data_IF_137676783997
#
_entry.id   IF_137676783997
#
_cell.length_a   1.000
_cell.length_b   1.000
_cell.length_c   1.000
_cell.angle_alpha   90.00
_cell.angle_beta   90.00
_cell.angle_gamma   90.00
#
_symmetry.space_group_name_H-M   'P 1'
#
loop_
_entity.id
_entity.type
_entity.pdbx_description
1 polymer ?
#
# COMPACT_ATOMS: atom_id res chain seq x y z
N UNK A 1 8.39 3.63 8.93
CA UNK A 1 7.75 4.55 7.89
C UNK A 1 6.33 3.53 8.22
N UNK A 2 5.78 2.91 8.65
CA UNK A 2 3.84 2.17 8.77
C UNK A 2 3.52 1.79 7.41
N UNK A 3 4.51 1.62 6.19
CA UNK A 3 3.63 1.56 4.53
C UNK A 3 2.60 -0.03 4.90
N UNK A 4 3.47 -1.00 5.24
CA UNK A 4 2.78 -2.29 5.08
C UNK A 4 1.71 -2.09 6.26
N UNK A 5 1.57 -1.66 7.86
CA UNK A 5 0.51 -1.21 8.64
C UNK A 5 -0.60 -0.74 7.64
N UNK A 6 -0.43 0.44 6.88
CA UNK A 6 -0.95 1.18 6.01
C UNK A 6 -1.47 0.11 5.12
N UNK A 7 -0.93 -0.50 4.58
CA UNK A 7 -1.27 -1.48 2.83
C UNK A 7 -2.48 -2.39 3.52
N UNK A 8 -2.21 -2.77 4.73
CA UNK A 8 -3.03 -3.89 5.21
C UNK A 8 -4.34 -3.38 5.07
N UNK A 9 -4.62 -2.05 6.44
CA UNK A 9 -5.22 -1.95 6.98
C UNK A 9 -6.41 -1.07 6.22
N UNK A 10 -5.31 -0.03 5.08
CA UNK A 10 -6.82 -0.16 3.95
C UNK A 10 -7.06 -0.71 3.05
N UNK A 11 -6.72 -1.95 2.48
CA UNK A 11 -7.39 -2.78 1.49
C UNK A 11 -8.37 -3.42 2.55
N UNK A 12 -8.26 -3.91 3.99
CA UNK A 12 -9.05 -4.51 4.73
C UNK A 12 -10.49 -3.59 4.41
N UNK A 13 -10.17 -1.75 4.53
CA UNK A 13 -11.25 -1.21 4.75
C UNK A 13 -11.84 -0.95 3.43
N UNK A 14 -11.50 -0.99 2.08
CA UNK A 14 -11.94 -1.10 0.52
C UNK A 14 -12.73 -2.35 0.48
N UNK A 15 -12.01 -3.60 1.32
CA UNK A 15 -12.85 -5.08 1.19
C UNK A 15 -13.94 -5.25 2.25
N UNK A 16 -13.68 -4.83 2.88
CA UNK A 16 -15.25 -4.35 3.82
C UNK A 16 -16.41 -3.36 3.42
N UNK A 17 -15.71 -2.37 2.13
CA UNK A 17 -16.89 -1.55 2.00
C UNK A 17 -17.03 -2.49 0.30
N UNK A 18 -17.25 -4.17 0.62
CA UNK A 18 -17.50 -4.70 -0.25
C UNK A 18 -17.10 -4.43 -1.96
N UNK A 19 -15.74 -3.93 -1.73
CA UNK A 19 -15.33 -3.79 -3.43
C UNK A 19 -13.73 -5.26 -3.05
N UNK A 20 -14.05 -5.81 -4.61
CA UNK A 20 -13.22 -7.25 -4.21
C UNK A 20 -11.54 -6.46 -4.66
N UNK A 21 -11.18 -6.84 -3.12
CA UNK A 21 -9.75 -6.17 -3.11
C UNK A 21 -8.46 -7.37 -2.78
N UNK A 22 -7.39 -6.84 -3.66
CA UNK A 22 -6.10 -7.58 -3.71
C UNK A 22 -5.30 -6.55 -3.15
N UNK A 23 -4.77 -7.46 -2.25
CA UNK A 23 -3.46 -6.85 -1.24
C UNK A 23 -2.43 -7.77 -1.97
N UNK A 24 -0.85 -6.83 -2.33
CA UNK A 24 0.07 -7.43 -3.21
C UNK A 24 1.45 -6.79 -2.19
N UNK A 25 1.88 -8.39 -1.66
CA UNK A 25 3.49 -8.27 -1.34
C UNK A 25 4.52 -8.10 -2.34
N UNK A 26 4.93 -6.59 -2.45
CA UNK A 26 6.36 -6.46 -3.38
C UNK A 26 7.36 -5.87 -2.51
N UNK A 27 6.90 -5.66 -1.33
CA UNK A 27 8.88 -6.19 -0.53
C UNK A 27 9.40 -7.84 -0.45
N UNK A 28 10.40 -7.69 -0.61
CA UNK A 28 11.00 -8.77 -0.95
C UNK A 28 11.14 -9.23 0.98
N UNK A 29 11.06 -8.54 1.94
CA UNK A 29 11.04 -9.09 2.81
C UNK A 29 9.98 -9.27 3.48
N UNK A 30 8.80 -10.03 2.75
CA UNK A 30 7.47 -10.65 2.88
C UNK A 30 6.83 -10.07 3.96
N UNK A 31 6.97 -8.56 4.07
CA UNK A 31 5.79 -7.96 4.98
C UNK A 31 4.81 -8.37 5.40
N UNK A 32 3.92 -8.01 4.74
CA UNK A 32 2.14 -8.56 4.67
C UNK A 32 2.22 -9.80 4.69
N UNK A 33 2.83 -11.07 4.10
CA UNK A 33 2.89 -12.67 4.65
C UNK A 33 3.16 -12.83 5.43
N UNK A 34 4.43 -12.03 6.37
CA UNK A 34 4.83 -12.55 7.59
C UNK A 34 3.54 -12.09 9.16
N UNK A 35 3.34 -10.99 8.10
CA UNK A 35 1.75 -10.66 8.96
C UNK A 35 0.89 -11.04 9.33
N UNK A 36 0.28 -11.87 8.44
CA UNK A 36 -1.04 -12.76 7.81
C UNK A 36 -0.93 -13.89 7.67
N UNK A 37 0.21 -14.66 7.46
CA UNK A 37 0.24 -15.78 7.71
C UNK A 37 1.56 -16.48 8.33
N UNK A 38 1.64 -17.71 9.04
CA UNK A 38 3.10 -18.31 9.25
C UNK A 38 3.59 -19.00 7.78
N UNK A 39 2.76 -19.28 7.41
CA UNK A 39 3.36 -20.38 5.75
C UNK A 39 3.59 -19.18 4.57
N UNK A 40 3.55 -18.00 4.60
CA UNK A 40 3.51 -17.12 3.56
C UNK A 40 4.92 -17.28 3.00
N UNK A 41 6.22 -17.89 3.76
CA UNK A 41 7.31 -18.32 3.01
C UNK A 41 7.44 -19.25 2.14
N UNK A 42 6.05 -19.74 1.85
CA UNK A 42 6.32 -21.46 1.35
C UNK A 42 4.81 -21.37 -0.19
N UNK A 43 4.43 -20.02 0.05
CA UNK A 43 3.56 -19.59 -1.11
C UNK A 43 4.04 -19.58 -2.40
N UNK A 44 4.05 -19.26 -3.55
CA UNK A 44 4.38 -18.60 -4.35
C UNK A 44 3.83 -17.28 -4.53
N UNK A 45 4.69 -16.19 -5.41
CA UNK A 45 3.76 -15.05 -4.97
C UNK A 45 4.17 -14.18 -6.22
N UNK A 46 4.36 -12.56 -5.80
CA UNK A 46 4.39 -11.24 -6.83
C UNK A 46 5.46 -12.28 -6.97
N UNK A 47 6.87 -12.08 -6.79
CA UNK A 47 8.42 -12.79 -7.51
C UNK A 47 8.30 -13.78 -8.28
N UNK A 48 7.55 -14.80 -7.93
CA UNK A 48 7.38 -16.23 -8.79
C UNK A 48 6.79 -15.63 -9.89
N UNK A 49 5.97 -15.19 -9.78
CA UNK A 49 5.02 -14.42 -11.36
C UNK A 49 5.84 -13.64 -12.24
N UNK A 50 6.48 -12.54 -11.47
CA UNK A 50 7.58 -12.13 -12.30
C UNK A 50 8.82 -12.74 -12.76
N UNK A 51 8.96 -13.84 -12.42
CA UNK A 51 10.25 -14.75 -13.03
C UNK A 51 9.26 -15.19 -13.98
N UNK A 52 8.83 -15.93 -14.03
CA UNK A 52 7.89 -16.54 -14.93
C UNK A 52 6.15 -16.42 -15.00
N UNK A 53 6.06 -15.29 -15.69
CA UNK A 53 4.63 -14.95 -16.41
C UNK A 53 3.78 -16.00 -16.51
N UNK A 54 4.04 -17.41 -16.76
CA UNK A 54 3.40 -18.73 -17.21
C UNK A 54 2.69 -19.03 -15.83
N UNK A 55 2.99 -18.69 -14.71
CA UNK A 55 2.63 -19.70 -13.57
C UNK A 55 1.32 -19.01 -13.39
N UNK A 56 0.25 -19.59 -13.43
CA UNK A 56 -1.20 -19.85 -13.28
C UNK A 56 -1.54 -18.85 -12.05
N UNK A 57 -2.32 -17.74 -12.02
CA UNK A 57 -2.31 -16.73 -11.00
C UNK A 57 -2.85 -17.15 -10.50
N UNK A 58 -4.08 -18.10 -10.33
CA UNK A 58 -4.99 -18.89 -8.94
C UNK A 58 -4.38 -19.30 -7.52
N UNK A 59 -2.79 -20.00 -8.55
CA UNK A 59 -1.45 -20.67 -7.35
C UNK A 59 -1.49 -18.97 -6.42
N UNK A 60 -1.00 -18.33 -6.88
CA UNK A 60 -0.59 -17.02 -6.30
C UNK A 60 -1.77 -16.39 -5.04
N UNK A 61 -3.07 -16.59 -5.06
CA UNK A 61 -4.25 -16.53 -4.18
C UNK A 61 -4.31 -16.30 -3.32
N UNK A 62 -4.31 -16.17 -2.32
CA UNK A 62 -4.28 -16.34 -1.00
C UNK A 62 -5.93 -16.06 -0.53
N UNK A 63 -6.45 -16.54 -0.70
CA UNK A 63 -8.29 -16.10 -0.20
C UNK A 63 -7.95 -15.94 1.99
N UNK A 64 -9.07 -14.46 1.81
CA UNK A 64 -8.89 -14.19 3.57
C UNK A 64 -10.30 -14.86 4.46
N UNK A 65 -10.62 -14.54 5.17
CA UNK A 65 -12.24 -14.62 6.01
C UNK A 65 -12.85 -13.66 5.47
N UNK A 66 -12.48 -12.99 4.34
CA UNK A 66 -13.27 -12.07 3.85
C UNK A 66 -13.15 -12.15 2.91
N UNK A 67 -14.29 -12.81 2.14
CA UNK A 67 -14.46 -13.13 0.67
C UNK A 67 -13.99 -12.28 -0.49
N UNK A 68 -14.52 -10.75 0.13
CA UNK A 68 -13.95 -9.74 -0.95
C UNK A 68 -12.44 -9.15 -0.63
N UNK A 69 -11.78 -9.78 0.25
CA UNK A 69 -10.20 -10.12 0.36
C UNK A 69 -9.40 -11.11 0.38
N UNK A 70 -8.35 -10.27 -0.47
CA UNK A 70 -7.13 -11.41 -0.96
C UNK A 70 -5.85 -11.00 -0.87
N UNK A 71 -5.37 -11.70 -1.17
CA UNK A 71 -3.87 -11.91 -1.14
C UNK A 71 -2.83 -12.31 -1.90
N UNK A 72 -2.02 -11.79 -2.10
CA UNK A 72 -0.34 -12.47 -3.08
C UNK A 72 0.68 -11.99 -2.50
N UNK A 73 1.41 -12.80 -1.71
CA UNK A 73 2.58 -13.02 -0.97
C UNK A 73 3.15 -12.51 -1.84
N UNK A 74 4.82 -12.49 -1.52
CA UNK A 74 6.20 -11.59 -2.14
C UNK A 74 6.23 -13.03 -2.96
N UNK A 75 6.43 -14.35 -2.22
CA UNK A 75 7.18 -15.53 -3.16
C UNK A 75 8.51 -15.74 -3.05
N UNK A 76 9.33 -16.33 -3.42
CA UNK A 76 10.40 -16.57 -3.49
C UNK A 76 11.12 -15.95 -4.57
N UNK A 77 12.12 -14.68 -3.45
CA UNK A 77 12.62 -13.84 -4.10
C UNK A 77 14.17 -13.86 -4.57
N UNK A 78 14.46 -15.11 -4.03
CA UNK A 78 16.26 -15.51 -4.73
C UNK A 78 16.31 -15.77 -5.50
N UNK A 79 15.66 -15.51 -6.97
CA UNK A 79 16.40 -15.75 -8.18
C UNK A 79 16.08 -14.70 -9.08
N UNK A 80 15.33 -13.65 -8.00
CA UNK A 80 15.26 -11.84 -8.71
C UNK A 80 15.84 -10.59 -8.07
N UNK A 81 17.00 -10.54 -9.01
CA UNK A 81 17.86 -9.51 -7.99
C UNK A 81 16.89 -8.19 -8.30
N UNK A 82 16.60 -7.67 -6.85
CA UNK A 82 15.47 -6.77 -6.78
C UNK A 82 16.55 -5.45 -6.31
N UNK A 83 17.19 -5.89 -6.18
CA UNK A 83 18.73 -4.19 -5.64
C UNK A 83 19.51 -4.08 -6.97
N UNK A 84 19.52 -4.69 -8.28
CA UNK A 84 20.23 -3.83 -9.10
C UNK A 84 19.85 -3.78 -10.69
N UNK A 85 18.47 -3.90 -10.46
CA UNK A 85 18.15 -3.92 -12.07
C UNK A 85 17.57 -2.35 -12.20
N UNK A 86 18.03 -1.19 -13.59
CA UNK A 86 17.57 -0.11 -13.86
C UNK A 86 16.41 -0.20 -13.61
N UNK A 87 15.61 1.01 -13.51
CA UNK A 87 14.23 1.36 -13.84
C UNK A 87 13.91 1.29 -15.30
N UNK A 88 12.65 0.43 -15.19
CA UNK A 88 11.90 0.02 -16.53
C UNK A 88 12.38 -1.52 -17.07
N UNK A 89 13.69 -2.09 -15.97
CA UNK A 89 13.75 -3.49 -16.33
C UNK A 89 12.80 -4.71 -15.71
N UNK A 90 11.87 -4.29 -15.39
CA UNK A 90 10.42 -4.94 -15.38
C UNK A 90 9.20 -4.62 -15.36
N UNK A 91 8.98 -3.47 -16.02
CA UNK A 91 8.05 -2.79 -16.24
C UNK A 91 6.92 -3.69 -16.89
N UNK A 92 7.26 -4.25 -18.48
CA UNK A 92 6.45 -5.13 -18.88
C UNK A 92 6.13 -6.66 -17.76
N UNK A 93 6.62 -6.69 -16.84
CA UNK A 93 6.41 -7.82 -16.30
C UNK A 93 5.34 -7.63 -15.40
N UNK A 94 5.67 -6.30 -14.67
CA UNK A 94 4.47 -5.65 -13.48
C UNK A 94 3.70 -5.47 -14.64
N UNK A 95 3.24 -4.87 -15.34
CA UNK A 95 2.02 -4.80 -16.51
C UNK A 95 1.55 -6.29 -16.99
N UNK A 96 2.24 -6.71 -16.91
CA UNK A 96 1.49 -8.55 -17.34
C UNK A 96 0.93 -9.12 -15.81
N UNK A 97 1.37 -8.83 -14.49
CA UNK A 97 0.77 -8.71 -13.35
C UNK A 97 -0.38 -8.45 -13.32
N UNK A 98 -0.57 -6.54 -13.07
CA UNK A 98 -1.72 -6.34 -12.97
C UNK A 98 -2.58 -6.68 -14.04
N UNK A 99 -2.58 -6.64 -15.36
CA UNK A 99 -3.40 -7.31 -16.23
C UNK A 99 -3.97 -8.56 -16.06
N UNK A 100 -3.09 -9.29 -15.18
CA UNK A 100 -3.75 -10.27 -14.96
C UNK A 100 -4.76 -10.31 -13.33
N UNK A 101 -4.43 -9.46 -12.97
CA UNK A 101 -5.46 -8.81 -12.10
C UNK A 101 -6.78 -8.62 -11.89
N UNK A 102 -6.80 -7.41 -13.43
CA UNK A 102 -8.26 -6.84 -13.90
C UNK A 102 -9.15 -7.55 -14.73
N UNK A 103 -8.17 -8.53 -15.06
CA UNK A 103 -8.92 -9.58 -15.88
C UNK A 103 -9.84 -10.89 -14.63
N UNK A 104 -9.38 -10.80 -13.42
CA UNK A 104 -10.28 -11.30 -12.56
C UNK A 104 -11.39 -10.65 -11.71
N UNK A 105 -11.49 -9.34 -12.03
CA UNK A 105 -12.31 -8.59 -11.78
C UNK A 105 -12.39 -8.03 -9.93
N UNK A 106 -10.74 -7.80 -10.27
CA UNK A 106 -10.68 -6.64 -8.80
C UNK A 106 -10.89 -5.65 -9.30
N UNK A 107 -11.31 -4.68 -7.96
CA UNK A 107 -11.75 -3.46 -7.96
C UNK A 107 -10.82 -2.84 -7.13
N UNK A 108 -10.00 -3.44 -6.65
CA UNK A 108 -8.90 -2.52 -5.93
C UNK A 108 -7.40 -3.21 -5.85
N UNK A 109 -6.63 -3.32 -6.57
CA UNK A 109 -5.32 -3.76 -6.43
C UNK A 109 -4.09 -2.97 -5.49
N UNK A 110 -4.21 -3.19 -4.14
CA UNK A 110 -2.93 -2.21 -3.21
C UNK A 110 -1.40 -3.47 -3.76
N UNK A 111 -0.24 -2.59 -3.89
CA UNK A 111 0.96 -3.31 -3.64
C UNK A 111 1.60 -2.63 -2.64
N UNK A 112 1.87 -3.49 -1.78
CA UNK A 112 2.77 -3.29 -0.40
C UNK A 112 4.44 -2.97 -1.41
N UNK A 113 4.96 -2.30 -1.29
CA UNK A 113 6.64 -2.08 -1.86
C UNK A 113 7.84 -1.68 -0.74
N UNK A 114 8.99 -2.09 -1.32
CA UNK A 114 10.05 -2.06 -0.41
C UNK A 114 9.80 -0.39 -0.27
N UNK A 115 11.28 0.25 0.66
CA UNK A 115 11.52 1.93 0.17
C UNK A 115 12.39 2.07 -1.17
N UNK A 116 12.05 3.49 -1.08
CA UNK A 116 12.86 3.75 -2.25
C UNK A 116 11.73 4.02 -4.06
N UNK A 117 12.46 4.78 -4.43
CA UNK A 117 11.79 5.24 -6.12
C UNK A 117 13.04 4.64 -6.99
N UNK A 118 13.71 3.42 -6.75
CA UNK A 118 14.27 2.89 -7.98
C UNK A 118 14.01 1.59 -8.39
N UNK A 119 14.55 0.58 -9.57
CA UNK A 119 14.47 -0.42 -9.95
C UNK A 119 13.24 -1.33 -9.89
N UNK A 120 12.25 -2.54 -9.04
CA UNK A 120 11.46 -2.83 -9.76
C UNK A 120 10.18 -1.96 -9.01
N UNK A 121 10.77 -0.97 -7.37
CA UNK A 121 9.46 -0.64 -6.84
C UNK A 121 9.05 0.73 -7.74
N UNK A 122 10.30 1.54 -8.64
CA UNK A 122 10.00 1.98 -9.97
C UNK A 122 8.83 2.01 -10.85
N UNK A 123 9.19 0.73 -11.16
CA UNK A 123 8.81 0.26 -12.04
C UNK A 123 7.12 -0.61 -11.72
N UNK A 124 6.94 -0.78 -10.51
CA UNK A 124 5.69 -1.02 -9.69
C UNK A 124 4.83 -0.11 -9.83
N UNK A 125 5.47 1.27 -9.27
CA UNK A 125 4.72 2.92 -9.04
C UNK A 125 4.35 3.48 -10.78
N UNK A 126 4.90 2.73 -11.73
CA UNK A 126 4.95 3.49 -12.96
C UNK A 126 4.10 2.89 -13.88
N UNK A 127 3.75 1.73 -12.91
CA UNK A 127 2.06 0.70 -13.69
C UNK A 127 1.20 1.14 -13.03
N UNK A 128 1.34 1.60 -11.71
CA UNK A 128 -0.35 1.47 -10.74
C UNK A 128 -0.96 3.11 -11.93
N UNK A 129 -2.30 2.65 -11.23
CA UNK A 129 -2.37 4.42 -11.50
C UNK A 129 -2.71 5.02 -10.25
N UNK A 130 -2.26 5.50 -8.89
CA UNK A 130 -2.44 5.82 -8.26
C UNK A 130 -1.35 5.73 -7.08
N UNK A 131 -0.90 6.30 -6.34
CA UNK A 131 0.41 6.59 -5.66
C UNK A 131 -0.08 7.13 -3.99
N UNK A 132 -0.07 6.29 -3.17
CA UNK A 132 0.44 6.63 -1.44
C UNK A 132 1.31 7.05 -0.97
N UNK A 133 1.53 8.15 -0.86
CA UNK A 133 2.98 8.05 0.66
C UNK A 133 2.62 8.04 2.02
N UNK A 134 2.97 7.07 2.61
CA UNK A 134 3.40 6.90 4.05
C UNK A 134 4.21 7.67 4.44
N UNK A 135 4.17 8.54 5.54
CA UNK A 135 5.31 9.07 5.68
C UNK A 135 5.21 9.64 7.23
N UNK A 136 6.52 8.97 8.11
CA UNK A 136 5.97 9.09 9.55
C UNK A 136 6.06 10.58 10.33
N UNK A 137 5.45 11.01 10.88
CA UNK A 137 5.19 12.57 11.41
C UNK A 137 6.25 12.46 12.54
N UNK A 138 7.62 12.74 11.50
CA UNK A 138 8.96 13.48 12.82
C UNK A 138 9.98 13.95 11.61
N UNK A 139 11.01 14.65 12.64
CA UNK A 139 11.78 15.84 11.91
C UNK A 139 12.39 15.17 10.53
N UNK A 140 13.37 13.76 10.80
CA UNK A 140 13.33 12.88 9.99
C UNK A 140 13.19 12.54 8.06
N UNK A 141 11.22 12.92 8.29
CA UNK A 141 10.63 13.14 7.74
C UNK A 141 10.37 14.00 7.11
N UNK A 142 10.26 14.89 7.61
CA UNK A 142 10.52 16.20 6.93
C UNK A 142 11.33 16.65 5.99
N UNK A 143 12.67 16.02 6.33
CA UNK A 143 13.64 16.09 5.66
C UNK A 143 13.77 15.90 4.36
N UNK A 144 13.60 14.54 4.52
CA UNK A 144 13.19 13.52 3.38
C UNK A 144 12.41 13.40 2.39
N UNK A 145 11.18 14.68 2.61
CA UNK A 145 10.07 15.23 1.75
C UNK A 145 10.12 15.74 0.42
N UNK A 146 11.28 16.50 0.29
CA UNK A 146 11.66 16.84 -0.81
C UNK A 146 12.31 16.39 -2.17
N UNK A 147 12.98 15.07 -1.42
CA UNK A 147 13.78 14.45 -2.37
C UNK A 147 12.90 13.17 -2.71
N UNK A 148 11.31 12.68 -1.90
CA UNK A 148 10.85 12.15 -2.09
C UNK A 148 9.84 12.12 -3.13
N UNK A 149 9.24 13.34 -3.06
CA UNK A 149 8.36 14.20 -4.23
C UNK A 149 9.34 14.47 -5.66
N UNK A 150 10.18 15.07 -5.74
CA UNK A 150 11.41 15.04 -7.30
C UNK A 150 11.31 13.92 -7.55
N UNK A 151 11.61 12.77 -6.87
CA UNK A 151 11.50 11.19 -7.20
C UNK A 151 10.21 10.86 -7.76
N UNK A 152 8.89 10.83 -7.37
CA UNK A 152 7.91 10.95 -7.78
C UNK A 152 7.65 11.57 -8.95
N UNK A 153 8.26 13.03 -9.00
CA UNK A 153 7.81 13.58 -9.88
C UNK A 153 8.36 13.26 -11.33
N UNK A 154 9.81 12.73 -10.80
CA UNK A 154 10.68 12.02 -12.55
C UNK A 154 10.03 10.86 -12.82
N UNK A 155 9.20 10.02 -11.58
CA UNK A 155 8.68 8.91 -12.64
C UNK A 155 7.05 8.98 -12.85
N UNK A 156 6.89 10.17 -12.68
CA UNK A 156 5.52 11.21 -13.48
C UNK A 156 5.92 11.21 -15.30
N UNK A 157 7.21 11.74 -15.29
CA UNK A 157 7.73 11.81 -16.92
C UNK A 157 7.47 10.50 -17.97
N UNK A 158 7.91 9.32 -16.83
CA UNK A 158 7.69 8.01 -17.65
C UNK A 158 6.32 7.61 -17.66
N UNK A 159 5.49 7.68 -16.57
CA UNK A 159 3.94 7.31 -16.48
C UNK A 159 3.15 8.70 -16.07
N UNK A 160 2.59 9.63 -17.35
CA UNK A 160 2.28 10.87 -17.26
C UNK A 160 0.67 10.87 -16.34
N UNK A 161 0.24 9.69 -16.72
CA UNK A 161 -1.56 9.16 -16.20
C UNK A 161 -1.36 8.57 -14.18
N UNK A 162 0.20 8.84 -14.02
CA UNK A 162 0.26 7.94 -12.35
C UNK A 162 -0.37 9.36 -11.69
N UNK A 163 -1.15 9.13 -11.11
CA UNK A 163 -1.81 10.21 -10.18
C UNK A 163 -0.94 10.27 -8.83
N UNK A 164 -0.40 10.59 -7.85
CA UNK A 164 0.16 11.05 -6.39
C UNK A 164 -1.61 11.47 -5.69
N UNK A 165 -1.94 10.48 -4.57
CA UNK A 165 -3.10 10.29 -4.09
C UNK A 165 -2.61 11.76 -3.00
N UNK A 166 -1.46 11.47 -2.51
CA UNK A 166 -0.66 12.46 -1.20
C UNK A 166 -0.33 11.75 -0.19
N UNK A 167 0.41 12.27 0.38
CA UNK A 167 1.21 12.16 1.92
C UNK A 167 0.31 11.91 3.36
N UNK A 168 0.27 10.12 3.72
CA UNK A 168 -0.23 10.18 4.56
C UNK A 168 0.63 10.09 5.79
N UNK A 169 -0.02 10.78 7.12
CA UNK A 169 1.13 11.12 8.03
C UNK A 169 1.02 9.78 9.14
N UNK A 170 1.96 9.19 9.14
CA UNK A 170 1.94 8.18 10.27
C UNK A 170 2.55 8.38 11.62
N UNK A 171 2.19 7.44 12.41
CA UNK A 171 2.94 7.36 13.78
C UNK A 171 2.58 8.50 15.03
N UNK A 172 1.34 9.50 14.46
CA UNK A 172 1.54 10.62 15.06
C UNK A 172 1.40 10.38 16.79
N UNK A 173 2.03 10.97 17.33
CA UNK A 173 1.23 10.58 18.72
C UNK A 173 1.21 12.83 19.12
N UNK A 174 -0.05 13.13 19.45
CA UNK A 174 -0.70 13.85 19.67
C UNK A 174 -0.65 14.79 21.21
N UNK A 175 0.26 13.67 21.80
CA UNK A 175 0.94 13.87 23.24
C UNK A 175 2.13 14.66 23.04
N UNK A 176 2.78 14.24 22.01
CA UNK A 176 4.11 15.02 21.95
C UNK A 176 4.31 16.45 21.10
N UNK A 177 4.64 17.41 21.55
CA UNK A 177 5.02 18.23 20.45
C UNK A 177 6.13 18.15 19.77
N UNK A 178 6.94 17.77 19.75
CA UNK A 178 7.99 17.09 18.63
C UNK A 178 7.41 16.50 17.66
N UNK A 179 6.10 15.94 17.98
CA UNK A 179 5.45 15.36 16.88
C UNK A 179 4.34 15.94 16.30
N UNK A 180 3.50 16.68 16.73
CA UNK A 180 2.73 17.77 16.11
C UNK A 180 3.45 19.06 15.43
N UNK A 181 4.47 19.64 16.24
CA UNK A 181 5.44 20.07 15.26
C UNK A 181 5.64 20.08 13.80
N UNK A 182 6.19 18.17 13.86
CA UNK A 182 6.07 17.70 12.69
C UNK A 182 5.00 17.23 11.53
N UNK A 183 3.99 17.66 12.07
CA UNK A 183 2.70 17.28 11.20
C UNK A 183 2.46 19.01 10.78
N UNK A 184 2.39 19.61 11.99
CA UNK A 184 2.22 21.10 10.86
C UNK A 184 3.20 21.85 10.56
N UNK A 185 4.65 21.26 10.46
CA UNK A 185 5.50 21.93 9.53
C UNK A 185 5.55 21.04 7.71
N UNK A 186 5.32 19.37 8.02
CA UNK A 186 4.76 18.48 6.90
C UNK A 186 3.71 19.30 6.04
N UNK A 187 2.57 19.57 6.82
CA UNK A 187 1.29 20.31 6.07
C UNK A 187 1.58 21.46 5.98
N UNK A 188 2.52 22.70 6.52
CA UNK A 188 3.37 23.71 5.96
C UNK A 188 4.00 23.68 4.46
N UNK A 189 4.85 22.33 4.51
CA UNK A 189 5.62 22.37 3.38
C UNK A 189 5.13 21.64 2.22
N UNK A 190 3.70 21.62 1.88
CA UNK A 190 2.75 20.34 0.73
C UNK A 190 1.53 20.91 0.68
N UNK A 191 1.28 21.59 -0.60
CA UNK A 191 -0.05 21.92 -0.98
C UNK A 191 -1.03 20.87 -0.12
N UNK A 192 -1.98 21.90 0.74
CA UNK A 192 -2.93 20.86 0.85
C UNK A 192 -3.48 19.78 0.58
N UNK A 193 -3.87 19.69 -0.92
CA UNK A 193 -4.42 18.24 -1.62
C UNK A 193 -3.77 17.69 -1.26
N UNK A 194 -1.60 17.69 -1.19
CA UNK A 194 -1.13 16.35 -1.24
C UNK A 194 -0.92 16.06 0.26
N UNK A 195 -1.84 16.24 1.49
CA UNK A 195 -1.51 16.03 2.55
C UNK A 195 -3.21 15.45 2.86
N UNK A 196 -3.37 14.19 3.43
CA UNK A 196 -4.81 13.32 3.84
C UNK A 196 -4.97 14.19 4.82
N UNK A 197 -5.86 14.62 5.05
CA UNK A 197 -6.59 15.25 6.25
C UNK A 197 -6.31 13.64 7.15
N UNK A 198 -6.41 12.70 7.12
CA UNK A 198 -6.52 11.30 8.00
C UNK A 198 -5.07 10.72 8.19
N UNK A 199 -4.68 11.26 9.44
CA UNK A 199 -4.07 10.95 10.05
C UNK A 199 -3.91 9.17 10.61
N UNK A 200 -2.26 8.40 10.73
CA UNK A 200 -2.15 7.44 11.50
C UNK A 200 -1.73 7.39 12.66
N UNK A 201 -2.54 6.94 14.28
CA UNK A 201 -1.72 7.32 15.41
C UNK A 201 -0.43 6.67 15.73
N UNK A 202 0.29 6.26 16.16
CA UNK A 202 0.92 5.97 17.10
C UNK A 202 0.77 5.08 18.29
N UNK A 203 -0.23 3.48 17.82
CA UNK A 203 -0.97 2.77 18.83
C UNK A 203 -0.28 1.69 18.73
N UNK A 204 -0.15 0.62 20.18
CA UNK A 204 0.73 -0.20 20.42
C UNK A 204 -0.39 -1.21 19.52
N UNK A 205 -1.96 -0.97 19.58
CA UNK A 205 -2.82 -2.20 19.14
C UNK A 205 -2.53 -2.72 17.19
N UNK A 206 -1.37 -1.32 16.64
CA UNK A 206 -0.93 -1.99 15.21
C UNK A 206 0.33 -3.42 15.63
N UNK A 207 0.66 -3.13 16.58
CA UNK A 207 1.95 -3.74 17.32
C UNK A 207 1.04 -5.31 17.11
N UNK A 208 0.12 -5.42 18.02
CA UNK A 208 -0.55 -6.69 18.60
C UNK A 208 -1.25 -7.11 17.11
N UNK A 209 -1.85 -6.84 16.45
CA UNK A 209 -2.53 -7.03 14.96
C UNK A 209 -1.65 -7.85 13.84
N UNK A 210 -0.23 -6.94 14.08
CA UNK A 210 0.43 -7.40 13.41
C UNK A 210 1.24 -9.01 13.77
N UNK A 211 1.32 -9.09 15.15
CA UNK A 211 1.90 -10.23 15.97
C UNK A 211 0.85 -11.22 15.85
N UNK A 212 -0.45 -10.88 15.43
CA UNK A 212 -1.42 -12.30 15.31
C UNK A 212 -1.69 -12.48 13.67
N UNK A 213 -0.65 -11.71 12.85
CA UNK A 213 -1.27 -11.67 11.23
C UNK A 213 -2.54 -11.49 10.96
N UNK A 214 -3.06 -10.25 11.53
CA UNK A 214 -4.69 -9.85 11.52
C UNK A 214 -5.07 -8.11 11.16
N UNK A 215 -5.19 -8.01 10.20
CA UNK A 215 -5.90 -6.48 10.37
C UNK A 215 -6.61 -5.66 11.51
N UNK A 216 -6.12 -4.59 12.09
CA UNK A 216 -6.38 -4.02 13.21
C UNK A 216 -8.37 -4.01 13.60
N UNK A 217 -8.70 -3.81 12.83
CA UNK A 217 -10.09 -3.58 12.05
C UNK A 217 -10.88 -5.36 12.99
N UNK A 218 -10.00 -6.51 12.75
CA UNK A 218 -10.50 -7.97 13.55
C UNK A 218 -10.28 -7.78 15.08
N UNK A 219 -9.49 -6.80 15.02
CA UNK A 219 -9.02 -6.71 16.68
C UNK A 219 -10.67 -6.36 17.69
N UNK A 220 -10.47 -6.91 18.88
CA UNK A 220 -12.02 -6.63 19.77
C UNK A 220 -11.61 -5.08 20.03
N UNK A 221 -10.36 -4.42 20.25
CA UNK A 221 -9.90 -3.46 20.64
C UNK A 221 -9.88 -2.31 18.90
N UNK A 222 -10.29 -2.70 17.98
CA UNK A 222 -9.93 -2.45 17.01
C UNK A 222 -10.64 -0.94 16.17
N UNK A 223 -11.98 -0.99 16.63
CA UNK A 223 -13.12 0.13 16.43
C UNK A 223 -12.16 1.31 15.80
N UNK A 224 -11.43 2.34 16.97
CA UNK A 224 -11.23 3.34 16.46
C UNK A 224 -9.89 3.20 15.97
N UNK A 225 -9.10 2.70 15.47
CA UNK A 225 -8.11 2.61 14.47
C UNK A 225 -8.64 2.09 12.67
N UNK A 226 -10.06 1.06 13.18
CA UNK A 226 -10.97 0.69 11.68
C UNK A 226 -11.69 2.04 11.08
N UNK A 227 -12.07 3.07 12.47
CA UNK A 227 -12.45 4.13 11.72
C UNK A 227 -11.46 5.05 11.22
N UNK A 228 -10.13 5.19 10.88
CA UNK A 228 -9.39 5.71 10.73
C UNK A 228 -9.19 5.41 9.23
N UNK A 229 -9.15 3.78 9.19
CA UNK A 229 -8.65 3.99 7.71
C UNK A 229 -9.91 3.54 7.06
N UNK A 230 -11.26 3.54 7.08
CA UNK A 230 -12.17 4.08 7.05
C UNK A 230 -12.66 5.15 6.37
N UNK A 231 -12.32 6.37 7.21
CA UNK A 231 -11.76 8.17 6.55
C UNK A 231 -11.15 8.01 5.56
N UNK A 232 -9.88 7.27 5.69
CA UNK A 232 -9.02 7.51 4.88
C UNK A 232 -9.84 6.69 3.55
N UNK A 233 -9.98 5.32 3.79
CA UNK A 233 -10.55 5.02 2.51
C UNK A 233 -11.56 5.76 2.12
N UNK A 234 -12.54 6.60 2.17
CA UNK A 234 -13.49 7.59 1.91
C UNK A 234 -12.71 8.83 1.18
N UNK A 235 -11.99 9.65 2.09
CA UNK A 235 -10.92 10.42 1.32
C UNK A 235 -10.44 10.26 0.08
N UNK A 236 -9.87 9.27 0.10
CA UNK A 236 -9.10 8.35 -1.30
C UNK A 236 -10.19 8.42 -2.43
N UNK A 237 -11.38 7.55 -2.05
CA UNK A 237 -12.21 7.33 -3.26
C UNK A 237 -12.48 9.20 -3.80
N UNK A 238 -12.72 10.29 -2.52
CA UNK A 238 -12.46 11.15 -3.51
C UNK A 238 -12.51 11.90 -4.31
N UNK A 239 -10.89 11.40 -3.86
CA UNK A 239 -9.84 12.12 -4.49
C UNK A 239 -9.67 11.04 -6.12
N UNK A 240 -9.72 9.67 -6.03
CA UNK A 240 -10.07 9.12 -7.07
C UNK A 240 -10.82 9.41 -8.07
N UNK A 241 -11.76 10.24 -7.81
CA UNK A 241 -13.40 10.65 -8.66
C UNK A 241 -14.03 9.34 -9.21
N UNK A 242 -13.81 8.17 -8.92
CA UNK A 242 -14.46 7.11 -9.03
C UNK A 242 -15.66 7.35 -10.25
N UNK A 243 -15.92 7.54 -11.30
CA UNK A 243 -17.46 7.63 -11.80
C UNK A 243 -18.10 6.47 -11.73
N UNK A 244 -19.01 6.54 -10.56
CA UNK A 244 -20.34 5.71 -11.26
C UNK A 244 -20.48 4.97 -10.26
N UNK A 245 -20.12 4.27 -8.82
CA UNK A 245 -20.98 3.85 -7.67
C UNK A 245 -21.27 4.76 -6.76
N UNK A 246 -22.40 5.00 -7.04
CA UNK A 246 -23.73 5.30 -5.93
C UNK A 246 -23.61 4.43 -4.88
N UNK A 247 -23.67 4.16 -3.40
CA UNK A 247 -23.58 3.46 -2.69
C UNK A 247 -24.99 3.32 -3.04
N UNK A 248 -24.93 1.53 -3.16
CA UNK A 248 -26.81 0.55 -3.05
C UNK A 248 -26.97 0.94 -1.72
N UNK A 249 -27.67 1.88 -1.60
CA UNK A 249 -28.93 2.00 0.16
C UNK A 249 -29.68 0.74 -0.43
N UNK A 250 -29.02 -0.17 0.35
CA UNK A 250 -30.12 -1.71 0.53
C UNK A 250 -30.81 -1.47 1.65
#
# INVERSE_FOLDING_TARGET
MGKTTVSINLAHAFARAGLKTLLVDADPQGSVGLSLTRQSRLLSGFYDYLADPGTPFEKLLVPTRLETFSLVASGQASDYEVGGAPTGAHLPRVRSFLRAVEARGFDVCMIDTPAGLFGLTADVICSCEAVLVPQQAEPLGIRSMPKMLEGLNRLRVIHPRMTVLGVVLTMVQHDMPESRESVEALRGLLPEELVLRTVVPRDPLFLKASARGLPVGVMEDGRGALAVFDSMRAEIEAKLSIPGRQPQIG
#
